data_IF_310267591775
#
_entry.id   IF_310267591775
#
_cell.length_a   1.000
_cell.length_b   1.000
_cell.length_c   1.000
_cell.angle_alpha   90.00
_cell.angle_beta   90.00
_cell.angle_gamma   90.00
#
_symmetry.space_group_name_H-M   'P 1'
#
loop_
_entity.id
_entity.type
_entity.pdbx_description
1 polymer ?
#
# COMPACT_ATOMS: atom_id res chain seq x y z
N UNK A 1 21.96 9.32 -20.74
CA UNK A 1 22.11 8.54 -19.29
C UNK A 1 21.81 7.44 -18.56
N UNK A 2 23.05 6.95 -18.37
CA UNK A 2 23.23 5.41 -18.48
C UNK A 2 22.17 5.04 -17.57
N UNK A 3 22.62 5.31 -15.78
CA UNK A 3 21.62 5.33 -14.86
C UNK A 3 19.90 5.70 -14.74
N UNK A 4 19.42 6.54 -15.63
CA UNK A 4 17.88 6.60 -15.98
C UNK A 4 16.92 5.43 -16.25
N UNK A 5 17.72 4.56 -17.13
CA UNK A 5 17.16 3.34 -17.70
C UNK A 5 17.08 2.56 -16.76
N UNK A 6 17.96 2.35 -15.96
CA UNK A 6 18.46 1.14 -14.73
C UNK A 6 17.79 1.84 -13.63
N UNK A 7 17.56 2.68 -13.19
CA UNK A 7 16.43 3.55 -11.93
C UNK A 7 15.09 3.12 -12.02
N UNK A 8 14.46 3.34 -13.69
CA UNK A 8 13.38 3.36 -13.94
C UNK A 8 13.48 1.50 -14.10
N UNK A 9 13.63 0.68 -14.62
CA UNK A 9 13.96 -0.64 -14.56
C UNK A 9 13.37 -1.13 -12.95
N UNK A 10 14.30 -0.67 -12.22
CA UNK A 10 14.05 -0.92 -10.63
C UNK A 10 12.85 -0.44 -10.03
N UNK A 11 12.49 0.36 -10.43
CA UNK A 11 11.72 0.98 -9.84
C UNK A 11 10.43 0.56 -10.13
N UNK A 12 10.16 0.31 -11.24
CA UNK A 12 8.69 -0.32 -11.60
C UNK A 12 8.61 -1.82 -11.23
N UNK A 13 9.59 -2.19 -11.10
CA UNK A 13 9.52 -3.83 -9.62
C UNK A 13 9.04 -3.56 -8.56
N UNK A 14 9.28 -2.46 -7.89
CA UNK A 14 9.24 -2.46 -6.71
C UNK A 14 7.69 -2.23 -6.46
N UNK A 15 6.71 -1.85 -7.11
CA UNK A 15 5.29 -1.90 -7.17
C UNK A 15 4.47 -3.20 -7.69
N UNK A 16 5.47 -4.03 -8.56
CA UNK A 16 5.53 -5.38 -8.35
C UNK A 16 5.58 -6.67 -7.76
N UNK A 17 6.38 -6.35 -6.91
CA UNK A 17 7.00 -7.11 -6.26
C UNK A 17 6.11 -7.03 -4.86
N UNK A 18 6.00 -5.76 -4.07
CA UNK A 18 5.53 -5.26 -3.01
C UNK A 18 3.65 -6.02 -3.23
N UNK A 19 3.45 -5.78 -4.43
CA UNK A 19 1.63 -6.20 -5.04
C UNK A 19 1.66 -7.79 -4.65
N UNK A 20 2.60 -8.19 -5.24
CA UNK A 20 2.95 -9.92 -5.07
C UNK A 20 2.77 -10.49 -3.37
N UNK A 21 3.62 -9.76 -3.03
CA UNK A 21 3.91 -9.90 -1.49
C UNK A 21 2.85 -9.75 -0.42
N UNK A 22 2.31 -8.58 -0.75
CA UNK A 22 1.08 -8.37 -0.03
C UNK A 22 -0.07 -8.58 -0.12
N UNK A 23 -0.32 -9.46 -1.43
CA UNK A 23 -1.18 -10.62 -1.90
C UNK A 23 -1.43 -11.77 -1.39
N UNK A 24 0.17 -12.00 -1.10
CA UNK A 24 0.51 -13.54 -0.42
C UNK A 24 0.25 -13.61 0.72
N UNK A 25 0.23 -12.46 1.76
CA UNK A 25 0.10 -11.87 2.72
C UNK A 25 -1.61 -12.55 3.02
N UNK A 26 -1.93 -11.73 2.40
CA UNK A 26 -3.58 -11.69 2.31
C UNK A 26 -4.10 -13.50 2.24
N UNK A 27 -3.65 -13.98 1.17
CA UNK A 27 -3.66 -15.67 1.31
C UNK A 27 -3.04 -16.63 2.52
N UNK A 28 -1.99 -16.02 3.22
CA UNK A 28 -1.50 -16.55 4.29
C UNK A 28 -2.95 -16.31 5.30
N UNK A 29 -3.39 -15.25 5.42
CA UNK A 29 -4.29 -14.75 6.63
C UNK A 29 -5.38 -15.86 6.49
N UNK A 30 -6.00 -15.65 5.13
CA UNK A 30 -7.15 -16.53 4.41
C UNK A 30 -7.11 -18.15 5.17
N UNK A 31 -5.89 -18.19 4.64
CA UNK A 31 -5.64 -19.84 4.94
C UNK A 31 -5.39 -20.18 6.78
N UNK A 32 -5.13 -19.09 7.20
CA UNK A 32 -5.11 -19.40 8.97
C UNK A 32 -6.78 -18.83 9.49
N UNK A 33 -7.57 -18.71 8.72
CA UNK A 33 -8.96 -18.49 8.93
C UNK A 33 -9.83 -19.32 8.34
N UNK A 34 -9.19 -20.19 7.89
CA UNK A 34 -10.25 -21.43 6.76
C UNK A 34 -11.13 -21.13 5.71
N UNK A 35 -10.91 -19.97 5.48
CA UNK A 35 -11.38 -18.83 4.02
C UNK A 35 -10.73 -20.01 2.48
N UNK A 36 -11.54 -19.74 1.76
CA UNK A 36 -11.65 -20.84 0.45
C UNK A 36 -10.58 -19.85 -0.03
N UNK A 37 -9.19 -20.48 -0.89
CA UNK A 37 -8.42 -20.11 -1.37
C UNK A 37 -9.15 -19.54 -2.86
N UNK A 38 -9.89 -20.35 -3.38
CA UNK A 38 -10.68 -20.71 -4.93
C UNK A 38 -11.81 -19.12 -4.42
N UNK A 39 -12.38 -19.23 -3.41
CA UNK A 39 -12.94 -17.80 -3.17
C UNK A 39 -12.20 -16.60 -3.51
N UNK A 40 -11.13 -16.60 -2.40
CA UNK A 40 -10.30 -15.37 -2.64
C UNK A 40 -9.45 -14.90 -3.93
N UNK A 41 -8.77 -16.15 -4.63
CA UNK A 41 -8.60 -16.21 -6.15
C UNK A 41 -9.82 -15.47 -6.96
N UNK A 42 -11.29 -15.53 -6.79
CA UNK A 42 -12.03 -15.23 -7.77
C UNK A 42 -11.97 -13.94 -7.82
N UNK A 43 -12.10 -13.28 -6.17
CA UNK A 43 -12.52 -12.06 -5.92
C UNK A 43 -11.31 -10.94 -6.15
N UNK A 44 -10.19 -11.37 -5.96
CA UNK A 44 -8.95 -10.91 -6.06
C UNK A 44 -8.62 -10.20 -7.28
N UNK A 45 -8.88 -10.94 -8.74
CA UNK A 45 -8.72 -11.36 -9.92
C UNK A 45 -9.38 -10.93 -10.22
N UNK A 46 -10.75 -11.02 -9.96
CA UNK A 46 -12.23 -10.49 -10.76
C UNK A 46 -12.64 -9.01 -10.02
N UNK A 47 -11.57 -8.37 -8.91
CA UNK A 47 -12.28 -7.08 -8.52
C UNK A 47 -11.06 -6.36 -7.83
N UNK A 48 -10.36 -7.15 -7.04
CA UNK A 48 -9.75 -5.83 -6.15
C UNK A 48 -8.11 -5.69 -8.17
N UNK A 49 -7.65 -6.50 -8.64
CA UNK A 49 -6.79 -6.37 -9.55
C UNK A 49 -7.13 -4.95 -10.20
N UNK A 50 -8.41 -5.25 -11.01
CA UNK A 50 -9.03 -3.98 -11.70
C UNK A 50 -9.18 -2.86 -11.03
N UNK A 51 -9.63 -3.00 -9.85
CA UNK A 51 -9.37 -1.52 -8.82
C UNK A 51 -7.80 -1.02 -8.43
N UNK A 52 -6.94 -2.13 -8.46
CA UNK A 52 -5.30 -1.66 -8.21
C UNK A 52 -4.93 -0.79 -9.31
N UNK A 53 -5.53 -1.63 -10.84
CA UNK A 53 -5.20 -0.68 -12.23
C UNK A 53 -6.10 0.46 -11.92
N UNK A 54 -6.70 1.16 -12.15
CA UNK A 54 -7.87 2.06 -11.75
C UNK A 54 -7.10 3.55 -10.77
N UNK A 55 -6.41 3.15 -9.15
CA UNK A 55 -5.95 3.73 -8.27
C UNK A 55 -4.97 3.63 -8.57
N UNK A 56 -3.76 2.82 -9.69
CA UNK A 56 -2.40 3.30 -9.55
C UNK A 56 -2.45 4.38 -10.60
N UNK A 57 -3.38 4.16 -11.75
CA UNK A 57 -3.63 5.22 -12.62
C UNK A 57 -3.72 6.40 -12.17
N UNK A 58 -5.14 7.05 -11.84
CA UNK A 58 -5.44 7.61 -10.73
C UNK A 58 -4.00 8.89 -9.63
N UNK A 59 -3.63 7.87 -9.01
CA UNK A 59 -2.55 8.00 -7.96
C UNK A 59 -1.46 8.76 -8.76
N UNK A 60 -1.18 8.20 -9.58
CA UNK A 60 0.04 8.84 -10.56
C UNK A 60 -0.26 9.90 -11.59
N UNK A 61 -1.19 10.20 -12.00
CA UNK A 61 -1.63 11.07 -12.31
C UNK A 61 -1.92 12.41 -11.40
N UNK A 62 -2.46 12.55 -10.52
CA UNK A 62 -2.64 13.11 -8.87
C UNK A 62 -0.85 13.60 -8.73
N UNK A 63 -0.13 12.82 -8.35
CA UNK A 63 1.53 13.53 -8.28
C UNK A 63 1.57 13.94 -9.69
N UNK A 64 1.91 13.66 -11.16
CA UNK A 64 1.81 14.26 -12.18
C UNK A 64 1.38 15.92 -12.02
N UNK A 65 0.13 15.88 -11.37
CA UNK A 65 -0.76 17.24 -11.27
C UNK A 65 -0.46 17.94 -9.96
N UNK A 66 0.56 16.97 -9.61
CA UNK A 66 0.66 18.00 -7.90
C UNK A 66 -0.50 18.39 -7.41
N UNK A 67 -1.61 17.79 -7.36
CA UNK A 67 -3.29 17.72 -6.80
C UNK A 67 -3.19 16.21 -5.89
N UNK A 68 -2.54 16.37 -4.33
CA UNK A 68 -2.63 15.04 -4.07
C UNK A 68 -3.81 15.46 -2.32
N UNK A 69 -4.01 16.36 -2.53
CA UNK A 69 -4.76 17.11 -1.32
C UNK A 69 -6.48 16.21 -1.75
N UNK A 70 -7.19 16.36 -2.70
CA UNK A 70 -8.33 16.30 -2.82
C UNK A 70 -8.65 14.81 -3.50
N UNK A 71 -9.19 14.37 -1.98
CA UNK A 71 -9.73 12.76 -1.91
C UNK A 71 -11.23 12.20 -1.64
N UNK A 72 -11.63 11.41 -2.25
CA UNK A 72 -13.03 11.10 -1.55
C UNK A 72 -11.99 9.43 -0.90
N UNK A 73 -11.12 9.05 -0.51
CA UNK A 73 -10.51 8.64 0.70
C UNK A 73 -9.16 8.65 1.19
N UNK A 74 -9.27 9.56 2.14
CA UNK A 74 -7.35 9.89 2.45
C UNK A 74 -6.64 8.75 3.63
N UNK A 75 -5.82 9.61 3.42
CA UNK A 75 -4.59 8.49 4.17
C UNK A 75 -4.96 7.88 5.47
N UNK A 76 -5.95 8.78 5.64
CA UNK A 76 -6.32 8.24 7.21
C UNK A 76 -7.90 7.18 6.99
N UNK A 77 -8.13 7.33 6.48
CA UNK A 77 -9.10 6.64 6.01
C UNK A 77 -8.36 4.76 5.52
N UNK A 78 -7.60 4.64 4.64
CA UNK A 78 -6.91 3.40 4.16
C UNK A 78 -5.78 2.93 5.53
N UNK A 79 -5.44 3.92 6.54
CA UNK A 79 -4.86 3.45 7.80
C UNK A 79 -5.63 3.02 8.42
N UNK A 80 -6.67 3.60 8.53
CA UNK A 80 -7.65 2.72 9.58
C UNK A 80 -8.18 0.91 9.06
N UNK A 81 -8.18 0.62 7.39
CA UNK A 81 -8.40 -0.72 7.21
C UNK A 81 -6.97 -1.04 7.45
N UNK A 82 -5.89 -0.90 7.43
CA UNK A 82 -4.60 -1.17 7.41
C UNK A 82 -4.16 -1.35 8.92
N UNK A 83 -4.98 -0.57 10.12
CA UNK A 83 -5.08 -1.32 11.22
C UNK A 83 -5.89 -2.35 11.83
N UNK A 84 -6.89 -2.31 11.08
CA UNK A 84 -8.20 -3.51 11.20
C UNK A 84 -7.48 -4.86 11.15
N UNK A 85 -6.74 -5.03 9.54
CA UNK A 85 -6.22 -6.05 8.93
C UNK A 85 -4.72 -6.27 9.88
N UNK A 86 -4.21 -5.65 10.67
CA UNK A 86 -3.15 -5.59 11.60
C UNK A 86 -3.45 -6.61 12.94
N UNK A 87 -4.98 -5.95 13.17
CA UNK A 87 -5.47 -6.70 14.84
C UNK A 87 -6.06 -7.65 14.29
N UNK A 88 -6.42 -8.44 12.75
CA UNK A 88 -6.94 -9.36 12.56
C UNK A 88 -5.75 -10.54 12.48
N UNK A 89 -4.78 -9.98 11.90
CA UNK A 89 -3.55 -10.80 11.56
C UNK A 89 -2.93 -11.13 13.25
N UNK A 90 -3.08 -10.11 13.93
CA UNK A 90 -2.52 -10.57 15.47
C UNK A 90 -3.22 -11.67 16.06
N UNK A 91 -4.59 -11.53 15.81
CA UNK A 91 -5.93 -12.61 17.01
C UNK A 91 -5.47 -14.02 15.84
N UNK A 92 -5.18 -14.00 14.66
CA UNK A 92 -5.20 -15.24 13.83
C UNK A 92 -3.34 -15.60 13.92
N UNK A 93 -2.65 -15.53 15.19
CA UNK A 93 -1.13 -15.63 14.98
C UNK A 93 -0.43 -15.62 13.83
N UNK A 94 -0.51 -14.59 12.69
CA UNK A 94 0.25 -14.50 11.67
C UNK A 94 1.55 -13.46 11.90
N UNK A 95 2.48 -14.02 10.90
CA UNK A 95 3.54 -13.25 10.49
C UNK A 95 3.26 -11.56 11.06
N UNK A 96 3.45 -10.66 11.44
CA UNK A 96 3.42 -9.15 11.15
C UNK A 96 4.32 -8.49 10.56
N UNK A 97 5.68 -8.94 9.63
CA UNK A 97 6.51 -7.95 9.49
C UNK A 97 5.90 -7.05 8.47
N UNK A 98 5.37 -7.86 7.73
CA UNK A 98 4.55 -6.63 6.50
C UNK A 98 3.64 -6.07 6.89
N UNK A 99 2.72 -6.06 7.54
CA UNK A 99 1.75 -5.31 8.38
C UNK A 99 2.14 -4.27 9.45
N UNK A 100 3.33 -4.62 9.81
CA UNK A 100 4.04 -3.84 10.32
C UNK A 100 4.73 -2.72 9.99
N UNK A 101 5.30 -3.22 8.47
CA UNK A 101 5.80 -2.25 7.83
C UNK A 101 5.22 -1.12 7.31
N UNK A 102 3.63 -1.68 6.53
CA UNK A 102 2.73 -0.49 6.26
C UNK A 102 2.13 0.43 7.66
N UNK A 103 1.92 -0.01 8.85
CA UNK A 103 1.47 0.49 9.81
C UNK A 103 2.24 1.38 10.38
N UNK A 104 3.65 1.46 10.21
CA UNK A 104 4.99 2.66 10.19
C UNK A 104 4.85 3.23 8.96
N UNK A 105 4.55 2.98 8.00
CA UNK A 105 4.61 4.56 6.83
C UNK A 105 3.37 5.03 7.39
N UNK A 106 1.37 4.49 7.17
CA UNK A 106 0.99 5.47 7.42
C UNK A 106 0.92 6.19 8.60
N UNK A 107 1.90 6.07 9.88
CA UNK A 107 2.68 6.70 11.15
C UNK A 107 3.12 7.81 10.79
N UNK A 108 3.69 7.69 9.81
CA UNK A 108 4.44 8.74 9.26
C UNK A 108 4.11 9.74 8.64
N UNK A 109 3.08 9.37 7.80
CA UNK A 109 2.11 10.21 6.84
C UNK A 109 1.18 10.84 8.21
N UNK A 110 0.48 10.22 9.10
CA UNK A 110 0.67 11.31 10.45
C UNK A 110 1.06 12.51 10.85
N UNK A 111 2.28 11.57 11.32
CA UNK A 111 3.53 12.75 11.95
C UNK A 111 3.59 14.24 10.89
N UNK A 112 3.80 13.45 9.78
CA UNK A 112 3.66 14.78 8.26
C UNK A 112 2.60 15.57 7.94
N UNK A 113 1.52 15.17 8.86
CA UNK A 113 0.22 16.24 8.74
C UNK A 113 -0.55 16.02 7.45
N UNK A 114 0.06 14.91 6.77
CA UNK A 114 -0.55 14.49 5.36
C UNK A 114 -1.88 13.43 5.69
N UNK A 115 -2.47 13.31 6.74
CA UNK A 115 -3.70 12.17 6.77
C UNK A 115 -4.89 12.30 5.97
N UNK A 116 -4.93 13.89 5.97
CA UNK A 116 -6.33 14.23 5.60
C UNK A 116 -6.40 14.07 3.63
N UNK A 117 -4.96 14.14 3.20
CA UNK A 117 -5.26 14.24 2.03
C UNK A 117 -5.03 12.96 1.22
N UNK A 118 -5.23 12.91 -0.49
CA UNK A 118 -5.35 11.57 -0.96
C UNK A 118 -4.31 10.50 -0.78
N UNK A 119 -4.31 9.39 -0.85
CA UNK A 119 -3.10 8.31 -0.88
C UNK A 119 -1.91 8.42 -1.48
N UNK A 120 -2.25 9.32 -2.75
CA UNK A 120 -1.27 9.71 -3.57
C UNK A 120 0.43 10.92 -2.87
N UNK A 121 -0.44 11.65 -1.79
CA UNK A 121 0.65 12.32 -0.74
C UNK A 121 1.47 11.19 0.02
N UNK A 122 1.02 9.97 0.12
CA UNK A 122 2.30 9.02 0.65
C UNK A 122 3.55 8.99 -0.15
N UNK A 123 3.71 9.61 -1.89
CA UNK A 123 5.03 9.81 -2.49
C UNK A 123 6.10 10.85 -1.90
N UNK A 124 5.41 11.81 -0.54
CA UNK A 124 6.20 12.33 -0.59
C UNK A 124 7.05 11.77 0.74
N UNK A 125 6.09 10.91 1.75
CA UNK A 125 7.49 9.99 2.83
C UNK A 125 8.11 9.63 2.01
N UNK A 126 7.92 9.02 1.34
CA UNK A 126 8.82 8.14 0.06
C UNK A 126 10.27 8.95 -0.05
N UNK A 127 9.94 10.20 -0.33
CA UNK A 127 11.15 11.30 -1.09
C UNK A 127 11.73 11.92 0.21
N UNK A 128 11.54 11.66 1.47
CA UNK A 128 11.87 11.95 2.37
C UNK A 128 13.39 11.48 2.63
N UNK A 129 14.46 12.14 2.97
CA UNK A 129 15.67 11.78 3.53
C UNK A 129 15.47 10.68 4.98
N UNK A 130 16.34 10.01 4.88
CA UNK A 130 17.03 8.79 6.12
C UNK A 130 16.11 9.32 7.07
N UNK A 131 17.11 10.58 7.26
CA UNK A 131 17.19 11.47 8.75
C UNK A 131 16.08 11.69 9.14
N UNK A 132 14.95 12.16 7.98
CA UNK A 132 13.92 12.62 8.37
C UNK A 132 12.51 11.23 8.98
N UNK A 133 13.20 10.25 8.87
CA UNK A 133 12.24 9.32 9.73
C UNK A 133 12.49 8.92 11.06
N UNK A 134 13.75 9.63 11.52
CA UNK A 134 13.72 9.63 13.34
C UNK A 134 12.79 10.03 14.27
#
# INVERSE_FOLDING_TARGET
NLIGPTVLSRALVSGGLAGLIGMMNGVAICQKADISLDHFKDIYIGRINPMINQESRRIIEAIVAEDTKSTEASISAWGHGQEALLSISKTLDAKLDFQLALNSLFKQAVKAGVEDHDLSAMVKIFKMNKQSNE
#
